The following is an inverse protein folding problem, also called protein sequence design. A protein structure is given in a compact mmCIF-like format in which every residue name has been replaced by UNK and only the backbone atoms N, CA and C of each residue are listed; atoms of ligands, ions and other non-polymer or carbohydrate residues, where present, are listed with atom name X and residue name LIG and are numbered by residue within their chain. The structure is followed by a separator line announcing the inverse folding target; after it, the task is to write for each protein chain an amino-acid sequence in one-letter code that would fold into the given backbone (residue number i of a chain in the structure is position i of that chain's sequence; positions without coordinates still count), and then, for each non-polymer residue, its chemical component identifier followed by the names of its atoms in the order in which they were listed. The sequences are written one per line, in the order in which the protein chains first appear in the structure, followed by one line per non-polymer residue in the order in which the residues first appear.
data_IF_450662512079
#
_entry.id   IF_450662512079
#
_cell.length_a   1.000
_cell.length_b   1.000
_cell.length_c   1.000
_cell.angle_alpha   90.00
_cell.angle_beta   90.00
_cell.angle_gamma   90.00
#
_symmetry.space_group_name_H-M   'P 1'
#
loop_
_entity.id
_entity.type
_entity.pdbx_description
1 polymer ?
#
# COMPACT_ATOMS: atom_id res chain seq x y z
N UNK A 1 -21.18 1.78 -7.73
CA UNK A 1 -19.90 2.29 -8.05
C UNK A 1 -19.05 1.69 -6.64
N UNK A 2 -18.00 0.62 -6.83
CA UNK A 2 -17.84 -0.08 -5.28
C UNK A 2 -17.08 0.99 -4.74
N UNK A 3 -17.65 1.30 -3.30
CA UNK A 3 -16.51 2.03 -2.46
C UNK A 3 -15.14 2.04 -1.55
N UNK A 4 -13.73 2.40 -2.17
CA UNK A 4 -12.79 2.10 -2.04
C UNK A 4 -12.26 3.07 -0.94
N UNK A 5 -13.41 4.47 -0.63
CA UNK A 5 -12.66 5.31 0.07
C UNK A 5 -13.09 4.88 1.51
N UNK A 6 -11.38 5.05 2.47
CA UNK A 6 -11.32 5.23 4.24
C UNK A 6 -10.23 4.60 3.45
N UNK A 7 -9.55 4.54 5.35
CA UNK A 7 -8.32 3.82 6.01
C UNK A 7 -8.20 2.39 5.81
N UNK A 8 -7.64 2.14 5.26
CA UNK A 8 -6.98 1.19 5.05
C UNK A 8 -5.56 0.35 5.54
N UNK A 9 -5.52 -0.63 6.75
CA UNK A 9 -4.34 -0.91 7.16
C UNK A 9 -3.65 -1.95 6.50
N UNK A 10 -2.35 -1.85 6.14
CA UNK A 10 -1.92 -3.00 5.33
C UNK A 10 -1.42 -4.31 6.59
N UNK A 11 -1.53 -5.80 5.63
CA UNK A 11 -1.75 -6.90 5.90
C UNK A 11 -0.68 -7.74 5.53
N UNK A 12 -0.32 -7.42 4.27
CA UNK A 12 1.08 -7.75 3.82
C UNK A 12 0.83 -7.51 2.78
N UNK A 13 2.59 -7.50 2.56
CA UNK A 13 3.00 -7.00 1.26
C UNK A 13 4.13 -8.06 0.79
N UNK A 14 3.79 -8.74 -0.32
CA UNK A 14 4.04 -9.79 -0.55
C UNK A 14 4.74 -10.30 -2.09
N UNK A 15 5.91 -10.72 -2.62
CA UNK A 15 6.39 -10.63 -3.87
C UNK A 15 6.35 -12.31 -3.95
N UNK A 16 5.88 -12.98 -5.29
CA UNK A 16 5.61 -14.05 -6.04
C UNK A 16 6.27 -14.30 -7.01
N UNK A 17 7.18 -15.35 -7.37
CA UNK A 17 7.80 -16.08 -8.23
C UNK A 17 6.82 -17.43 -8.54
N UNK A 18 6.00 -17.28 -9.73
CA UNK A 18 5.80 -18.81 -10.37
C UNK A 18 4.54 -19.34 -8.99
N UNK A 19 3.84 -17.87 -8.44
CA UNK A 19 2.80 -18.48 -7.11
C UNK A 19 3.24 -19.10 -6.29
N UNK A 20 4.88 -18.91 -5.53
CA UNK A 20 5.85 -19.10 -4.85
C UNK A 20 5.90 -17.67 -3.74
N UNK A 21 5.72 -17.70 -3.09
CA UNK A 21 6.40 -16.46 -2.22
C UNK A 21 7.94 -16.58 -1.76
N UNK A 22 8.57 -15.43 -2.44
CA UNK A 22 9.59 -15.60 -2.83
C UNK A 22 10.54 -14.03 -1.50
N UNK A 23 9.44 -12.70 -1.57
CA UNK A 23 10.25 -12.25 -0.61
C UNK A 23 9.20 -11.28 0.23
N UNK A 24 9.05 -10.67 1.28
CA UNK A 24 8.44 -10.04 2.18
C UNK A 24 8.84 -8.55 2.33
N UNK A 25 9.15 -7.50 1.32
CA UNK A 25 10.05 -6.34 1.90
C UNK A 25 9.57 -5.57 2.67
N UNK A 26 8.47 -5.71 3.99
CA UNK A 26 7.76 -5.15 5.04
C UNK A 26 8.27 -6.58 6.17
N UNK A 27 8.48 -7.36 5.76
CA UNK A 27 8.98 -8.58 6.86
C UNK A 27 6.95 -9.19 6.70
N UNK A 28 6.79 -10.41 7.96
CA UNK A 28 5.70 -10.81 7.67
C UNK A 28 4.00 -10.27 8.19
N UNK A 29 4.79 -9.19 9.15
CA UNK A 29 3.78 -8.10 9.74
C UNK A 29 4.70 -6.72 9.67
N UNK A 30 3.87 -6.30 8.45
CA UNK A 30 4.15 -4.82 8.07
C UNK A 30 3.29 -3.54 8.47
N UNK A 31 4.05 -2.92 8.36
CA UNK A 31 3.46 -1.50 9.43
C UNK A 31 3.03 -0.91 8.37
N UNK A 32 1.71 -0.70 7.90
CA UNK A 32 0.79 0.40 6.59
C UNK A 32 0.05 1.25 6.80
N UNK A 33 -0.37 1.89 6.04
CA UNK A 33 -1.38 2.80 5.61
C UNK A 33 -1.74 3.11 4.29
N UNK A 34 -2.91 3.20 3.81
CA UNK A 34 -3.33 3.75 2.71
C UNK A 34 -4.18 4.14 3.19
N UNK A 35 -4.68 5.72 2.50
CA UNK A 35 -5.76 6.46 3.17
C UNK A 35 -6.51 6.98 1.87
N UNK A 36 -7.64 6.59 1.32
CA UNK A 36 -8.23 6.90 -0.35
C UNK A 36 -9.31 8.00 0.38
N UNK A 37 -9.50 8.82 -0.42
CA UNK A 37 -10.39 10.30 -0.14
C UNK A 37 -11.13 9.92 -1.47
N UNK A 38 -12.48 10.10 -1.22
CA UNK A 38 -13.50 9.98 -2.01
C UNK A 38 -13.68 11.07 -3.30
N UNK A 39 -12.29 12.03 -2.69
CA UNK A 39 -12.79 13.50 -3.77
C UNK A 39 -11.16 12.91 -5.01
N UNK A 40 -10.96 11.33 -5.05
CA UNK A 40 -10.12 11.50 -5.85
C UNK A 40 -8.32 11.35 -5.42
N UNK A 41 -8.04 11.47 -4.35
CA UNK A 41 -6.63 11.50 -3.96
C UNK A 41 -6.12 10.27 -3.09
N UNK A 42 -4.99 9.51 -2.92
CA UNK A 42 -4.73 8.84 -2.23
C UNK A 42 -3.04 8.87 -1.88
N UNK A 43 -2.87 8.41 -0.53
CA UNK A 43 -1.69 8.14 0.12
C UNK A 43 -1.49 6.83 0.74
N UNK A 44 -0.11 6.51 0.70
CA UNK A 44 0.02 5.03 0.69
C UNK A 44 1.48 5.32 1.64
N UNK A 45 1.74 4.61 2.71
CA UNK A 45 2.80 4.44 3.78
C UNK A 45 3.21 3.12 4.06
N UNK A 46 4.07 2.20 4.06
CA UNK A 46 4.59 1.52 4.46
C UNK A 46 5.97 1.21 4.95
N UNK A 47 6.40 0.14 5.49
CA UNK A 47 7.53 -0.19 6.28
C UNK A 47 7.67 -0.99 7.38
N UNK A 48 8.94 -1.70 7.61
CA UNK A 48 9.17 -2.97 8.01
C UNK A 48 9.06 -2.64 9.83
N UNK A 49 8.74 -3.48 10.67
CA UNK A 49 8.67 -2.95 11.79
C UNK A 49 9.83 -2.62 12.59
N UNK A 50 10.73 -3.23 12.08
CA UNK A 50 12.07 -3.03 12.65
C UNK A 50 12.90 -1.67 12.51
N UNK A 51 12.20 -1.78 10.95
CA UNK A 51 12.70 0.28 10.30
C UNK A 51 12.09 1.02 11.13
N UNK A 52 11.09 0.86 11.79
CA UNK A 52 10.09 1.92 12.70
C UNK A 52 10.87 2.05 14.11
N UNK A 53 11.54 1.89 14.66
CA UNK A 53 12.49 2.59 15.84
C UNK A 53 12.74 3.32 16.00
N UNK A 54 13.11 3.93 17.09
CA UNK A 54 14.25 5.00 17.32
C UNK A 54 15.60 4.88 16.82
N UNK A 55 16.28 5.57 16.66
CA UNK A 55 17.64 5.30 15.86
C UNK A 55 18.24 5.56 17.53
N UNK A 56 18.85 4.49 17.93
CA UNK A 56 20.19 4.47 19.10
C UNK A 56 20.29 5.21 19.66
N UNK A 57 20.54 5.52 21.00
CA UNK A 57 20.70 6.92 21.52
C UNK A 57 20.01 8.44 21.29
N UNK A 58 18.74 8.49 21.06
CA UNK A 58 18.29 9.40 20.89
C UNK A 58 18.51 10.24 19.81
N UNK A 59 19.23 9.74 18.87
CA UNK A 59 19.48 10.54 17.78
C UNK A 59 18.50 11.03 16.83
N UNK A 60 18.59 12.16 16.22
CA UNK A 60 17.27 12.95 15.70
C UNK A 60 17.69 12.49 14.32
N UNK A 61 16.76 12.28 13.54
CA UNK A 61 16.91 12.06 12.27
C UNK A 61 17.35 12.86 11.54
N UNK A 62 17.56 14.55 11.83
CA UNK A 62 18.78 14.94 10.84
C UNK A 62 20.37 15.31 11.48
N UNK A 63 21.18 14.36 12.33
CA UNK A 63 21.83 14.10 12.78
C UNK A 63 22.33 12.59 13.25
N UNK A 64 21.18 11.83 12.02
CA UNK A 64 21.45 10.33 12.18
C UNK A 64 22.66 10.22 10.93
N UNK A 65 23.56 9.57 11.04
CA UNK A 65 24.17 8.81 9.94
C UNK A 65 23.72 8.49 8.53
N UNK A 66 23.73 8.39 7.30
CA UNK A 66 23.79 8.18 6.42
C UNK A 66 23.62 7.15 6.42
N UNK A 67 23.99 5.82 7.19
CA UNK A 67 23.95 4.62 7.14
C UNK A 67 22.67 4.46 8.16
N UNK A 68 22.07 5.31 9.00
CA UNK A 68 21.14 4.68 10.11
C UNK A 68 20.13 5.81 9.07
N UNK A 69 20.46 6.59 8.70
CA UNK A 69 18.95 6.76 7.62
C UNK A 69 19.06 5.84 6.73
N UNK A 70 19.51 5.26 5.50
CA UNK A 70 19.22 4.29 4.87
C UNK A 70 18.85 2.97 5.42
N UNK A 71 19.10 2.70 6.66
CA UNK A 71 18.58 1.95 6.95
C UNK A 71 17.09 2.02 7.30
N UNK A 72 16.53 2.83 7.84
CA UNK A 72 14.92 3.14 7.99
C UNK A 72 14.69 3.21 6.60
N UNK A 73 15.22 4.36 5.43
CA UNK A 73 14.52 5.11 4.32
C UNK A 73 14.45 3.59 3.25
N UNK A 74 15.06 2.32 3.52
CA UNK A 74 15.08 1.56 2.02
C UNK A 74 14.13 0.65 2.61
N UNK A 75 13.37 0.53 3.88
CA UNK A 75 12.19 -0.42 3.73
C UNK A 75 10.94 0.22 3.81
N UNK A 76 11.05 1.62 3.87
CA UNK A 76 9.74 2.69 3.71
C UNK A 76 9.58 2.52 1.85
N UNK A 77 8.25 2.47 2.16
CA UNK A 77 7.40 2.96 0.45
C UNK A 77 6.66 4.34 0.81
N UNK A 78 6.92 5.33 0.30
CA UNK A 78 6.11 6.39 0.74
C UNK A 78 5.41 6.76 -0.61
N UNK A 79 4.08 7.18 -0.74
CA UNK A 79 3.50 8.52 -1.81
C UNK A 79 2.43 8.13 -2.22
N UNK A 80 1.73 9.75 -2.82
CA UNK A 80 0.60 10.01 -2.99
C UNK A 80 0.38 10.40 -4.31
N UNK A 81 -0.88 10.66 -4.36
CA UNK A 81 -1.17 10.82 -5.71
C UNK A 81 -3.22 11.07 -6.14
N UNK A 82 -3.36 11.40 -7.50
CA UNK A 82 -4.54 11.11 -7.72
C UNK A 82 -5.32 10.11 -7.88
N UNK A 83 -6.39 9.60 -7.64
CA UNK A 83 -6.65 8.14 -8.05
C UNK A 83 -8.05 8.17 -9.19
N UNK A 84 -7.57 7.04 -10.27
CA UNK A 84 -9.05 6.74 -10.97
C UNK A 84 -9.24 5.61 -11.04
N UNK A 85 -10.77 5.09 -10.83
CA UNK A 85 -11.09 3.27 -10.96
C UNK A 85 -11.30 3.53 -12.10
N UNK A 86 -11.77 2.05 -12.54
CA UNK A 86 -12.04 1.84 -14.07
C UNK A 86 -12.38 0.52 -14.22
N UNK A 87 -12.82 -0.22 -14.97
CA UNK A 87 -12.78 -1.90 -14.88
C UNK A 87 -12.45 -2.69 -16.72
N UNK A 88 -11.77 -3.34 -16.63
CA UNK A 88 -11.39 -4.07 -17.07
C UNK A 88 -11.92 -5.67 -17.06
N UNK A 89 -12.67 -5.59 -18.37
CA UNK A 89 -13.78 -6.46 -17.63
C UNK A 89 -14.51 -6.45 -16.74
N UNK A 90 -14.57 -7.24 -15.81
CA UNK A 90 -14.90 -7.51 -14.45
C UNK A 90 -13.96 -7.03 -13.55
N UNK A 91 -13.10 -7.17 -13.64
CA UNK A 91 -11.72 -6.39 -12.88
C UNK A 91 -11.96 -4.91 -12.58
N UNK A 92 -12.01 -4.44 -11.46
CA UNK A 92 -11.65 -3.36 -10.99
C UNK A 92 -10.31 -2.87 -10.91
N UNK A 93 -9.53 -1.93 -11.61
CA UNK A 93 -8.25 -1.22 -11.86
C UNK A 93 -8.26 0.22 -11.23
N UNK A 94 -7.48 0.35 -9.96
CA UNK A 94 -7.12 1.75 -9.69
C UNK A 94 -6.10 1.95 -10.43
N UNK A 95 -5.96 2.86 -11.04
CA UNK A 95 -4.89 3.74 -11.26
C UNK A 95 -4.85 4.98 -10.08
N UNK A 96 -3.03 5.23 -10.36
CA UNK A 96 -2.88 6.28 -9.50
C UNK A 96 -1.89 6.92 -9.94
N UNK A 97 -1.96 8.62 -10.26
CA UNK A 97 -1.17 9.02 -11.09
C UNK A 97 -0.17 10.34 -9.88
N UNK A 98 0.90 9.51 -9.64
CA UNK A 98 1.79 10.16 -8.50
C UNK A 98 2.19 11.27 -8.80
N UNK A 99 2.31 12.23 -7.58
CA UNK A 99 2.52 13.22 -7.39
C UNK A 99 3.85 13.72 -6.88
N UNK A 100 3.62 12.73 -5.43
CA UNK A 100 5.19 12.69 -4.79
C UNK A 100 5.42 11.18 -4.19
N UNK A 101 6.37 10.77 -4.39
CA UNK A 101 7.15 9.94 -3.91
C UNK A 101 8.35 9.66 -3.09
N UNK A 102 8.45 9.03 -2.10
CA UNK A 102 10.14 8.89 -1.60
C UNK A 102 10.80 8.18 -3.12
N UNK A 103 10.87 7.08 -3.89
CA UNK A 103 11.07 6.76 -5.34
C UNK A 103 10.39 7.91 -6.43
N UNK A 104 11.13 8.79 -6.80
CA UNK A 104 11.16 9.57 -7.81
C UNK A 104 10.29 8.67 -9.03
N UNK A 105 10.98 7.72 -9.60
CA UNK A 105 10.72 6.99 -10.66
C UNK A 105 9.06 6.63 -10.71
N UNK A 106 8.18 6.08 -9.32
CA UNK A 106 6.66 5.95 -9.43
C UNK A 106 5.99 7.66 -9.81
N UNK A 107 6.75 8.83 -10.15
CA UNK A 107 5.94 9.63 -10.72
C UNK A 107 5.96 9.81 -12.17
N UNK A 108 7.21 9.43 -13.07
CA UNK A 108 7.47 8.78 -14.64
C UNK A 108 6.26 8.35 -15.25
N UNK A 109 5.24 7.57 -14.07
CA UNK A 109 4.24 7.12 -14.96
C UNK A 109 2.95 6.55 -14.29
N UNK A 110 1.87 6.45 -14.80
CA UNK A 110 0.54 6.07 -13.41
C UNK A 110 0.85 4.73 -13.12
N UNK A 111 0.43 4.16 -11.90
CA UNK A 111 0.86 3.02 -11.18
C UNK A 111 -0.80 2.71 -11.47
N UNK A 112 -0.77 0.93 -11.80
CA UNK A 112 -2.28 0.24 -12.19
C UNK A 112 -1.94 -0.73 -11.31
N UNK A 113 -3.01 -1.07 -10.74
CA UNK A 113 -3.70 -2.11 -10.02
C UNK A 113 -4.83 -2.81 -10.26
N UNK A 114 -4.85 -4.11 -10.23
CA UNK A 114 -6.06 -4.89 -10.34
C UNK A 114 -6.21 -4.70 -8.43
N UNK A 115 -7.55 -4.20 -8.56
CA UNK A 115 -8.46 -4.75 -6.87
C UNK A 115 -9.17 -5.41 -7.10
N UNK A 116 -9.10 -6.24 -6.12
CA UNK A 116 -10.38 -7.28 -5.47
C UNK A 116 -10.61 -6.99 -4.27
N UNK A 117 -11.70 -6.58 -3.98
CA UNK A 117 -12.34 -6.61 -2.83
C UNK A 117 -13.58 -7.51 -2.21
N UNK A 118 -13.18 -7.69 -1.18
CA UNK A 118 -13.84 -9.06 -0.15
C UNK A 118 -14.47 -8.46 1.05
N UNK A 119 -15.48 -9.41 1.66
CA UNK A 119 -15.91 -9.25 3.03
C UNK A 119 -15.82 -10.50 4.17
N UNK A 120 -15.03 -10.67 4.62
CA UNK A 120 -14.91 -11.58 5.96
C UNK A 120 -15.15 -11.09 7.38
N UNK A 121 -16.24 -11.84 8.13
CA UNK A 121 -16.60 -11.29 9.25
C UNK A 121 -16.86 -9.61 9.41
N UNK A 122 -17.35 -9.00 8.65
CA UNK A 122 -17.84 -7.66 8.91
C UNK A 122 -16.53 -6.32 8.86
N UNK A 123 -15.61 -7.10 8.22
CA UNK A 123 -13.94 -6.91 7.86
C UNK A 123 -13.55 -6.57 6.30
N UNK A 124 -13.89 -5.33 5.41
CA UNK A 124 -13.55 -5.18 4.13
C UNK A 124 -12.45 -5.36 4.10
N UNK A 125 -11.87 -6.73 3.56
CA UNK A 125 -10.45 -6.50 2.19
C UNK A 125 -10.37 -6.41 1.27
N UNK A 126 -9.30 -5.56 0.54
CA UNK A 126 -8.67 -5.55 -0.35
C UNK A 126 -7.49 -6.00 -0.99
N UNK A 127 -7.04 -6.66 -2.18
CA UNK A 127 -6.09 -7.21 -2.69
C UNK A 127 -5.87 -6.50 -3.63
N UNK A 128 -4.13 -5.93 -4.00
CA UNK A 128 -3.92 -5.16 -5.09
C UNK A 128 -2.54 -5.70 -5.78
N UNK A 129 -2.90 -5.58 -7.06
CA UNK A 129 -1.43 -6.52 -7.92
C UNK A 129 -1.54 -5.63 -8.92
N UNK A 130 -0.57 -5.86 -9.58
CA UNK A 130 -0.13 -4.64 -10.87
C UNK A 130 -0.82 -5.58 -12.08
N UNK A 131 -1.02 -4.83 -12.96
CA UNK A 131 -1.82 -4.85 -13.91
C UNK A 131 -0.99 -5.46 -15.03
N UNK A 132 -1.21 -6.00 -15.92
CA UNK A 132 -0.32 -6.34 -16.94
C UNK A 132 0.97 -6.56 -17.46
N UNK A 133 1.25 -7.92 -16.13
CA UNK A 133 2.26 -8.62 -16.09
C UNK A 133 1.66 -9.81 -16.93
N UNK A 134 2.09 -10.23 -18.55
CA UNK A 134 1.82 -11.30 -18.82
C UNK A 134 2.40 -12.33 -18.40
N UNK A 135 1.09 -13.12 -18.39
CA UNK A 135 1.61 -14.88 -17.72
C UNK A 135 2.55 -15.42 -18.53
N UNK A 136 3.67 -15.03 -19.11
CA UNK A 136 4.42 -15.95 -20.13
C UNK A 136 5.99 -14.58 -20.20
N UNK A 137 6.37 -13.75 -19.10
CA UNK A 137 7.63 -13.32 -19.64
C UNK A 137 8.19 -13.04 -18.40
N UNK A 138 7.56 -12.97 -16.97
CA UNK A 138 8.56 -12.84 -15.90
C UNK A 138 7.72 -13.42 -14.74
N UNK A 139 7.35 -14.72 -14.13
CA UNK A 139 6.25 -14.97 -13.10
C UNK A 139 6.86 -14.18 -11.57
N UNK A 140 7.15 -12.94 -11.80
CA UNK A 140 7.43 -12.17 -11.12
C UNK A 140 6.17 -11.09 -10.87
N UNK A 141 4.96 -11.67 -9.67
CA UNK A 141 4.32 -10.36 -9.19
C UNK A 141 4.19 -10.52 -7.76
N UNK A 142 3.40 -8.95 -7.45
CA UNK A 142 3.65 -8.61 -6.02
C UNK A 142 2.02 -8.22 -6.06
N UNK A 143 1.53 -8.53 -4.27
CA UNK A 143 0.49 -7.96 -3.91
C UNK A 143 0.65 -7.54 -2.54
N UNK A 144 -0.46 -6.47 -2.54
CA UNK A 144 -0.75 -5.76 -0.83
C UNK A 144 -2.47 -6.02 -0.67
N UNK A 145 -2.49 -7.01 0.47
CA UNK A 145 -3.46 -7.00 1.10
C UNK A 145 -3.60 -6.41 1.93
N UNK A 146 -4.59 -5.84 1.92
CA UNK A 146 -5.38 -4.47 2.85
C UNK A 146 -6.68 -4.94 3.54
N UNK A 147 -7.11 -3.97 4.96
CA UNK A 147 -8.15 -4.59 5.51
C UNK A 147 -8.10 -3.30 5.97
N UNK A 148 -9.78 -2.99 5.94
CA UNK A 148 -10.50 -1.71 6.77
C UNK A 148 -11.65 -2.60 7.60
N UNK A 149 -11.95 -2.06 8.92
CA UNK A 149 -13.55 -1.94 9.27
C UNK A 149 -14.15 -0.88 9.13
N UNK A 150 -15.49 -1.16 8.53
CA UNK A 150 -16.56 -0.25 8.50
C UNK A 150 -16.65 0.33 10.25
N UNK A 151 -16.37 1.48 10.09
CA UNK A 151 -16.78 2.08 11.45
C UNK A 151 -18.49 2.11 11.32
N UNK A 152 -19.24 1.73 12.41
CA UNK A 152 -20.56 2.08 12.56
C UNK A 152 -20.84 3.30 12.59
N UNK A 153 -21.74 4.26 11.76
CA UNK A 153 -22.31 5.40 11.61
C UNK A 153 -22.92 5.51 13.28
N UNK A 154 -23.37 4.57 14.18
CA UNK A 154 -23.82 4.92 15.23
C UNK A 154 -23.09 5.38 16.77
N UNK A 155 -21.34 5.58 16.58
CA UNK A 155 -21.03 6.22 17.89
C UNK A 155 -20.80 7.58 16.95
N UNK A 156 -21.06 8.11 16.44
CA UNK A 156 -21.17 9.95 16.20
C UNK A 156 -22.02 10.11 16.21
N UNK A 157 -23.29 9.69 16.65
CA UNK A 157 -24.46 10.73 17.29
C UNK A 157 -25.00 10.49 18.36
N UNK A 158 -23.94 10.03 19.19
CA UNK A 158 -24.10 10.01 21.15
C UNK A 158 -22.87 11.16 21.64
N UNK A 159 -22.26 12.20 21.18
CA UNK A 159 -21.66 13.55 21.91
C UNK A 159 -22.77 14.33 21.72
#
# INVERSE_FOLDING_TARGET
MVNIAGVWNLISFNYFLNGTLVLQPNGPHPLGKMIIMPEGYLSVQTTAPEAAVPIPGEVKWRDASDAEIAAIARPYLGYSGRYETSYLGAQLVLTTTVDVALDPSWMTRPQRRNATLFNENGIDYMILRPVGLPRLTLPVGFSFLLARRLMSNKALLSR
#
